data_IF_477012702528
#
_entry.id   IF_477012702528
#
_cell.length_a   1.000
_cell.length_b   1.000
_cell.length_c   1.000
_cell.angle_alpha   90.00
_cell.angle_beta   90.00
_cell.angle_gamma   90.00
#
_symmetry.space_group_name_H-M   'P 1'
#
loop_
_entity.id
_entity.type
_entity.pdbx_description
1 polymer ?
#
# COMPACT_ATOMS: atom_id res chain seq x y z
N UNK A 1 7.00 5.78 7.43
CA UNK A 1 5.56 5.21 7.80
C UNK A 1 4.60 6.15 7.65
N UNK A 2 3.31 5.62 7.37
CA UNK A 2 2.43 6.68 6.97
C UNK A 2 1.84 8.10 7.09
N UNK A 3 2.27 7.74 9.06
CA UNK A 3 2.09 8.56 10.05
C UNK A 3 3.55 9.08 10.27
N UNK A 4 4.34 9.26 10.04
CA UNK A 4 5.56 9.82 9.97
C UNK A 4 5.94 10.60 8.82
N UNK A 5 5.43 10.02 7.16
CA UNK A 5 5.27 11.07 6.19
C UNK A 5 4.27 11.93 6.44
N UNK A 6 3.50 11.62 6.71
CA UNK A 6 1.87 12.68 7.01
C UNK A 6 2.49 13.81 7.84
N UNK A 7 3.59 13.48 8.97
CA UNK A 7 3.96 14.88 9.84
C UNK A 7 4.86 15.15 9.22
N UNK A 8 6.23 14.79 8.89
CA UNK A 8 6.88 15.91 7.91
C UNK A 8 6.65 16.53 7.06
N UNK A 9 5.40 16.08 6.07
CA UNK A 9 4.06 16.78 5.85
C UNK A 9 3.35 17.86 5.66
N UNK A 10 3.08 17.64 7.19
CA UNK A 10 2.24 19.06 7.88
C UNK A 10 3.36 19.92 8.74
N UNK A 11 4.71 19.35 8.75
CA UNK A 11 5.78 20.48 9.14
C UNK A 11 5.96 21.14 7.82
N UNK A 12 6.31 20.88 6.25
CA UNK A 12 6.54 21.42 5.27
C UNK A 12 5.80 22.45 5.44
N UNK A 13 4.04 21.75 5.24
CA UNK A 13 2.81 23.03 4.93
C UNK A 13 3.45 23.91 5.91
N UNK A 14 3.95 24.22 7.01
CA UNK A 14 3.79 24.91 7.97
C UNK A 14 4.74 25.75 7.91
N UNK A 15 6.07 25.37 7.83
CA UNK A 15 7.06 26.12 7.01
C UNK A 15 7.68 26.67 5.92
N UNK A 16 7.15 25.76 4.94
CA UNK A 16 7.19 26.37 3.20
C UNK A 16 6.17 26.36 2.38
N UNK A 17 4.94 26.62 2.99
CA UNK A 17 3.48 26.71 2.16
C UNK A 17 3.55 27.13 0.53
N UNK A 18 4.41 27.94 0.44
CA UNK A 18 4.66 28.50 -1.53
C UNK A 18 5.39 27.72 -1.96
N UNK A 19 6.34 26.81 -1.28
CA UNK A 19 7.05 25.76 -1.40
C UNK A 19 5.93 24.50 -2.26
N UNK A 20 5.33 24.36 -1.14
CA UNK A 20 4.20 23.07 -1.35
C UNK A 20 3.73 23.53 -2.15
N UNK A 21 2.84 24.72 -2.35
CA UNK A 21 1.98 25.13 -3.69
C UNK A 21 2.04 25.10 -5.25
N UNK A 22 3.41 25.32 -5.21
CA UNK A 22 4.26 25.02 -6.26
C UNK A 22 4.54 23.67 -6.20
N UNK A 23 5.02 22.69 -5.48
CA UNK A 23 4.62 21.50 -5.68
C UNK A 23 3.69 20.57 -6.34
N UNK A 24 2.57 20.89 -5.73
CA UNK A 24 1.05 20.55 -5.69
C UNK A 24 0.61 21.06 -7.15
N UNK A 25 0.75 21.94 -7.71
CA UNK A 25 0.68 22.78 -8.88
C UNK A 25 1.61 22.14 -9.97
N UNK A 26 2.83 21.90 -9.70
CA UNK A 26 3.83 20.89 -11.02
C UNK A 26 3.19 19.30 -10.82
N UNK A 27 2.89 18.49 -9.61
CA UNK A 27 1.53 17.26 -10.08
C UNK A 27 0.83 17.27 -10.71
N UNK A 28 0.06 18.28 -10.64
CA UNK A 28 -0.27 18.65 -11.45
C UNK A 28 -0.71 18.74 -12.93
N UNK A 29 0.57 19.75 -13.22
CA UNK A 29 0.55 20.04 -14.79
C UNK A 29 1.62 18.51 -15.14
N UNK A 30 1.92 17.44 -14.50
CA UNK A 30 2.20 16.23 -14.86
C UNK A 30 1.69 15.14 -15.63
N UNK A 31 -0.03 15.66 -14.49
CA UNK A 31 -0.97 15.07 -14.95
C UNK A 31 -2.08 15.84 -16.24
N UNK A 32 -1.32 16.50 -16.69
CA UNK A 32 -1.76 17.23 -17.76
C UNK A 32 -2.45 18.47 -17.86
N UNK A 33 -2.67 18.40 -16.89
CA UNK A 33 -2.75 20.37 -16.70
C UNK A 33 -2.25 21.57 -16.91
N UNK A 34 -3.06 22.54 -17.99
CA UNK A 34 -2.14 23.63 -18.29
C UNK A 34 -1.61 24.08 -16.83
N UNK A 35 -0.32 25.03 -16.73
CA UNK A 35 0.04 25.70 -16.13
C UNK A 35 -1.40 26.74 -15.13
N UNK A 36 -2.00 27.69 -15.59
CA UNK A 36 -3.21 28.43 -15.14
C UNK A 36 -4.07 27.38 -14.12
N UNK A 37 -4.53 26.51 -14.80
CA UNK A 37 -5.68 25.55 -14.00
C UNK A 37 -4.80 24.36 -12.79
N UNK A 38 -3.21 24.56 -13.09
CA UNK A 38 -2.79 23.70 -11.95
C UNK A 38 -2.80 24.38 -11.21
N UNK A 39 -2.24 25.18 -11.34
CA UNK A 39 -2.50 26.69 -10.15
C UNK A 39 -3.38 26.87 -9.38
N UNK A 40 -4.93 27.11 -9.86
CA UNK A 40 -6.19 27.25 -9.42
C UNK A 40 -6.39 25.82 -8.52
N UNK A 41 -6.13 24.49 -9.51
CA UNK A 41 -6.64 23.19 -8.53
C UNK A 41 -5.40 23.31 -7.39
N UNK A 42 -4.35 23.37 -7.60
CA UNK A 42 -3.70 23.57 -6.33
C UNK A 42 -4.15 24.31 -5.18
N UNK A 43 -4.63 26.12 -5.47
CA UNK A 43 -4.94 26.74 -4.46
C UNK A 43 -6.01 26.20 -3.91
N UNK A 44 -7.15 25.63 -4.73
CA UNK A 44 -8.45 25.31 -4.24
C UNK A 44 -8.27 24.37 -3.34
N UNK A 45 -7.70 23.08 -4.14
CA UNK A 45 -7.37 22.07 -2.89
C UNK A 45 -6.17 22.07 -1.75
N UNK A 46 -5.47 22.99 -1.52
CA UNK A 46 -5.16 23.54 -0.28
C UNK A 46 -5.84 24.49 0.32
N UNK A 47 -6.59 25.29 0.08
CA UNK A 47 -7.54 26.01 0.95
C UNK A 47 -8.07 24.77 1.59
N UNK A 48 -8.88 23.32 1.05
CA UNK A 48 -9.63 23.26 1.50
C UNK A 48 -9.00 22.27 2.57
N UNK A 49 -8.09 21.39 1.84
CA UNK A 49 -7.11 20.44 2.70
C UNK A 49 -6.19 20.27 2.42
N UNK A 50 -5.01 21.03 2.74
CA UNK A 50 -3.48 20.61 2.62
C UNK A 50 -3.18 19.33 2.63
N UNK A 51 -3.40 19.49 4.09
CA UNK A 51 -2.53 17.97 4.54
C UNK A 51 -3.34 16.94 3.49
N UNK A 52 -4.67 16.86 3.31
CA UNK A 52 -5.34 15.71 2.83
C UNK A 52 -4.64 15.66 0.73
N UNK A 53 -4.26 17.05 0.20
CA UNK A 53 -3.89 16.81 -0.78
C UNK A 53 -3.28 16.66 -0.85
N UNK A 54 -1.96 17.00 -0.36
CA UNK A 54 -0.63 16.49 -0.68
C UNK A 54 -0.37 15.01 -0.22
N UNK A 55 -0.80 14.44 0.86
CA UNK A 55 -0.98 13.08 1.07
C UNK A 55 -1.57 12.40 -0.22
N UNK A 56 -2.77 12.36 -0.40
CA UNK A 56 -3.28 11.72 -1.64
C UNK A 56 -2.39 11.92 -3.15
N UNK A 57 -2.53 13.38 -3.65
CA UNK A 57 -1.64 13.52 -4.41
C UNK A 57 0.39 13.29 -4.51
N UNK A 58 0.25 13.63 -4.13
CA UNK A 58 2.43 13.40 -3.40
C UNK A 58 2.37 11.87 -3.22
N UNK A 59 2.24 11.65 -1.80
CA UNK A 59 2.52 10.55 -1.06
C UNK A 59 1.64 9.37 -1.23
N UNK A 60 1.05 9.72 -2.15
CA UNK A 60 -0.24 8.36 -2.52
C UNK A 60 -0.90 7.97 -1.30
N UNK A 61 -1.10 8.57 -0.15
CA UNK A 61 -1.67 7.70 0.73
C UNK A 61 -2.79 8.15 0.57
N UNK A 62 -3.98 7.24 0.66
CA UNK A 62 -5.98 7.42 0.82
C UNK A 62 -6.25 6.62 1.70
N UNK A 63 -7.62 7.22 2.67
CA UNK A 63 -8.11 5.91 4.05
C UNK A 63 -8.45 4.92 3.10
N UNK A 64 -8.98 4.82 1.89
CA UNK A 64 -9.63 3.53 1.06
C UNK A 64 -8.30 2.90 0.90
N UNK A 65 -7.46 2.85 1.14
CA UNK A 65 -6.19 1.95 0.53
C UNK A 65 -5.28 1.47 1.56
N UNK A 66 -5.56 1.98 3.24
CA UNK A 66 -4.64 1.77 4.55
C UNK A 66 -4.06 0.54 4.44
N UNK A 67 -2.83 0.44 4.32
CA UNK A 67 -2.26 -0.78 4.34
C UNK A 67 -2.44 -1.74 5.82
N UNK A 68 -2.77 -2.60 5.54
CA UNK A 68 -2.97 -3.92 6.53
C UNK A 68 -2.27 -4.85 7.04
N UNK A 69 -0.52 -4.43 6.98
CA UNK A 69 0.43 -5.57 6.61
C UNK A 69 0.19 -6.57 8.15
N UNK A 70 -0.07 -6.37 9.40
CA UNK A 70 -0.29 -7.25 10.58
C UNK A 70 -1.40 -8.56 9.83
N UNK A 71 -2.41 -8.00 9.35
CA UNK A 71 -3.52 -8.82 8.61
C UNK A 71 -3.39 -9.36 7.72
N UNK A 72 -3.03 -9.29 7.06
CA UNK A 72 -1.94 -9.77 5.78
C UNK A 72 -0.80 -10.73 5.55
N UNK A 73 0.07 -10.27 6.62
CA UNK A 73 1.08 -11.46 7.48
C UNK A 73 -0.03 -12.64 8.01
N UNK A 74 -0.48 -12.30 8.98
CA UNK A 74 -1.20 -13.38 9.55
C UNK A 74 -1.89 -14.41 8.52
N UNK A 75 -3.11 -13.32 7.64
CA UNK A 75 -3.69 -14.50 6.63
C UNK A 75 -2.58 -15.35 5.76
N UNK A 76 -1.92 -14.87 5.28
CA UNK A 76 -0.52 -15.16 4.50
C UNK A 76 0.21 -16.39 5.24
N UNK A 77 0.08 -16.28 6.67
CA UNK A 77 0.78 -17.70 7.52
C UNK A 77 -0.11 -18.60 7.74
N UNK A 78 -1.08 -18.75 7.91
CA UNK A 78 -2.46 -18.85 8.30
C UNK A 78 -3.00 -19.99 6.65
N UNK A 79 -2.98 -19.47 5.78
CA UNK A 79 -3.11 -20.01 4.67
C UNK A 79 -2.38 -20.81 4.05
N UNK A 80 -0.83 -20.55 4.24
CA UNK A 80 0.31 -21.54 4.03
C UNK A 80 0.59 -22.29 4.36
N UNK A 81 -0.01 -22.34 5.94
CA UNK A 81 0.17 -23.44 7.35
C UNK A 81 -0.56 -24.76 6.45
N UNK A 82 -2.00 -23.89 6.34
CA UNK A 82 -3.38 -24.78 6.46
C UNK A 82 -2.70 -25.73 4.88
N UNK A 83 -2.63 -24.92 3.74
CA UNK A 83 -1.71 -25.65 2.44
C UNK A 83 -0.65 -26.76 2.92
N UNK A 84 -0.05 -26.09 3.70
CA UNK A 84 1.57 -27.44 3.63
C UNK A 84 1.29 -28.45 4.70
N UNK A 85 -0.67 -28.11 5.66
CA UNK A 85 -0.77 -29.39 6.91
C UNK A 85 -1.16 -30.76 5.59
N UNK A 86 -1.41 -30.74 4.38
CA UNK A 86 -2.44 -31.79 3.84
C UNK A 86 -1.12 -32.91 3.26
N UNK A 87 -0.33 -32.25 2.99
CA UNK A 87 1.07 -33.08 2.41
C UNK A 87 1.76 -33.81 3.85
N UNK A 88 1.66 -33.28 5.21
CA UNK A 88 2.41 -33.65 5.89
C UNK A 88 1.57 -34.21 6.74
N UNK A 89 0.18 -34.60 6.74
CA UNK A 89 -0.89 -35.47 7.26
C UNK A 89 -0.30 -36.69 6.66
N UNK A 90 -0.41 -36.66 5.09
CA UNK A 90 -0.09 -37.38 4.28
C UNK A 90 0.92 -38.71 4.07
N UNK A 91 1.81 -37.82 4.40
CA UNK A 91 3.17 -38.66 5.02
C UNK A 91 2.98 -39.12 6.46
N UNK A 92 2.25 -38.49 7.73
CA UNK A 92 2.06 -39.24 8.61
C UNK A 92 1.17 -40.37 8.68
N UNK A 93 0.39 -40.68 7.86
CA UNK A 93 -0.44 -41.76 7.76
C UNK A 93 -0.24 -42.68 6.90
N UNK A 94 1.09 -42.55 5.45
CA UNK A 94 1.19 -43.09 4.37
C UNK A 94 2.45 -44.25 4.89
N UNK A 95 2.25 -45.65 4.11
CA UNK A 95 3.05 -46.38 4.16
C UNK A 95 4.46 -45.57 3.50
N UNK A 96 5.47 -46.37 3.42
CA UNK A 96 7.28 -45.23 2.92
C UNK A 96 6.99 -46.10 1.42
N UNK A 97 6.35 -46.94 1.03
CA UNK A 97 6.22 -47.22 -0.05
C UNK A 97 5.42 -46.38 -1.31
N UNK A 98 4.81 -45.35 -0.63
CA UNK A 98 3.63 -44.37 -1.01
C UNK A 98 4.00 -43.23 -1.17
N UNK A 99 5.05 -42.75 -0.15
CA UNK A 99 4.74 -41.32 0.30
C UNK A 99 5.35 -40.83 -0.65
N UNK A 100 6.46 -40.68 -1.28
CA UNK A 100 6.88 -40.11 -2.88
C UNK A 100 5.70 -39.64 -3.54
N UNK A 101 4.79 -40.77 -4.37
CA UNK A 101 3.79 -40.54 -5.05
C UNK A 101 2.79 -39.55 -4.69
N UNK A 102 1.92 -39.87 -3.45
CA UNK A 102 1.04 -38.93 -2.32
C UNK A 102 1.39 -37.84 -2.27
N UNK A 103 2.77 -37.43 -1.85
CA UNK A 103 2.80 -36.11 -1.22
C UNK A 103 2.94 -34.97 -2.75
N UNK A 104 4.17 -35.63 -3.27
CA UNK A 104 4.07 -34.55 -4.72
C UNK A 104 3.04 -34.70 -5.22
N UNK A 105 1.28 -35.50 -5.81
CA UNK A 105 0.54 -35.08 -6.29
C UNK A 105 -0.06 -34.64 -5.28
N UNK A 106 -0.48 -34.17 -3.71
CA UNK A 106 -1.11 -33.69 -2.98
C UNK A 106 -0.07 -32.38 -2.64
N UNK A 107 0.63 -31.64 -3.21
CA UNK A 107 1.49 -30.33 -3.04
C UNK A 107 1.38 -29.50 -4.27
N UNK A 108 0.50 -30.42 -5.25
CA UNK A 108 0.70 -29.59 -6.90
C UNK A 108 -0.58 -29.01 -6.45
N UNK A 109 -1.78 -28.85 -5.57
CA UNK A 109 -3.48 -28.71 -4.78
C UNK A 109 -3.17 -27.24 -3.99
#
# INVERSE_FOLDING_TARGET
>A
TESADLAREAEELMTEPEHELKELQGIYMSRGLSKDLALQVATELTAHDALGAHARDELGISEIVSAKPVQAAFTSAATFAVGAALPLIVVMLSSPSQIIILVSVLSLV
#
